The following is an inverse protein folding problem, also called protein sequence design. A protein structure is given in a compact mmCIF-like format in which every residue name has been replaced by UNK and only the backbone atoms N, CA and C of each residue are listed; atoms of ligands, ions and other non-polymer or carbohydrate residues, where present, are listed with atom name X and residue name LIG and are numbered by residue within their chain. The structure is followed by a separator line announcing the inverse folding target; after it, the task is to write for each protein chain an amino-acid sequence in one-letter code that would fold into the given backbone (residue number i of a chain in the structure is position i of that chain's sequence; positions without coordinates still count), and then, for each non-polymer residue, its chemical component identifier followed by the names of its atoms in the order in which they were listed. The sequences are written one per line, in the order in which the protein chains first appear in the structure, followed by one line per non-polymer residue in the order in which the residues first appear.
data_IF_875225420327
#
_entry.id   IF_875225420327
#
_cell.length_a   1.000
_cell.length_b   1.000
_cell.length_c   1.000
_cell.angle_alpha   90.00
_cell.angle_beta   90.00
_cell.angle_gamma   90.00
#
_symmetry.space_group_name_H-M   'P 1'
#
loop_
_entity.id
_entity.type
_entity.pdbx_description
1 polymer ?
#
# COMPACT_ATOMS: atom_id res chain seq x y z
N UNK A 1 -5.98 -7.66 6.60
CA UNK A 1 -6.31 -6.81 7.38
C UNK A 1 -7.38 -7.13 8.46
N UNK A 2 -7.28 -8.08 8.99
CA UNK A 2 -7.99 -8.66 10.34
C UNK A 2 -8.15 -7.27 10.92
N UNK A 3 -9.97 -6.88 10.98
CA UNK A 3 -10.62 -5.72 12.23
C UNK A 3 -11.74 -6.66 12.75
N UNK A 4 -11.19 -6.57 14.51
CA UNK A 4 -11.75 -7.02 15.35
C UNK A 4 -13.70 -6.23 14.87
N UNK A 5 -14.48 -7.23 15.16
CA UNK A 5 -15.73 -6.69 15.49
C UNK A 5 -16.35 -6.42 16.62
N UNK A 6 -16.49 -4.94 17.22
CA UNK A 6 -16.65 -5.14 18.69
C UNK A 6 -18.39 -4.37 18.43
N UNK A 7 -19.42 -5.32 18.91
CA UNK A 7 -20.73 -5.25 18.96
C UNK A 7 -20.94 -4.89 20.31
N UNK A 8 -21.87 -3.27 20.23
CA UNK A 8 -22.27 -2.76 21.56
C UNK A 8 -23.64 -3.37 21.64
N UNK A 9 -24.08 -3.91 22.41
CA UNK A 9 -25.37 -3.97 22.87
C UNK A 9 -25.95 -2.78 23.31
N UNK A 10 -27.00 -1.86 22.88
CA UNK A 10 -27.47 -1.11 24.01
C UNK A 10 -28.60 -1.64 24.75
N UNK A 11 -28.72 -1.94 26.04
CA UNK A 11 -30.05 -1.68 27.19
C UNK A 11 -30.48 -0.58 27.64
N UNK A 12 -31.28 0.22 27.49
CA UNK A 12 -31.97 1.54 28.04
C UNK A 12 -32.79 0.70 29.22
N UNK A 13 -32.35 1.19 30.21
CA UNK A 13 -33.63 1.04 31.53
C UNK A 13 -33.00 1.93 32.31
N UNK A 14 -33.95 3.11 32.71
CA UNK A 14 -33.73 4.18 33.68
C UNK A 14 -34.55 3.51 34.62
N UNK A 15 -34.11 3.55 35.74
CA UNK A 15 -35.17 3.96 37.13
C UNK A 15 -34.27 4.16 38.03
N UNK A 16 -34.95 5.65 38.61
CA UNK A 16 -34.70 6.22 39.95
C UNK A 16 -35.03 5.46 40.93
N UNK A 17 -33.63 5.54 42.29
CA UNK A 17 -34.35 5.34 43.67
C UNK A 17 -33.79 6.26 44.35
N UNK A 18 -33.92 7.57 44.90
CA UNK A 18 -32.88 8.05 46.02
C UNK A 18 -33.66 7.28 47.29
N UNK A 19 -32.31 6.94 48.12
CA UNK A 19 -32.14 6.85 49.43
C UNK A 19 -31.67 7.08 50.16
N UNK A 20 -31.57 8.09 51.24
CA UNK A 20 -31.18 8.91 52.23
C UNK A 20 -30.58 7.90 53.32
N UNK A 21 -29.35 7.67 53.38
CA UNK A 21 -29.03 7.23 54.93
C UNK A 21 -27.62 8.52 54.88
N UNK A 22 -28.09 8.68 56.45
CA UNK A 22 -27.36 9.38 57.36
C UNK A 22 -26.05 8.80 57.75
N UNK A 23 -24.84 9.65 57.78
CA UNK A 23 -23.49 9.22 58.44
C UNK A 23 -23.03 7.63 59.25
N UNK A 24 -21.81 7.63 58.82
CA UNK A 24 -21.27 7.44 59.61
C UNK A 24 -19.42 7.01 59.14
N UNK A 25 -18.97 8.29 59.44
CA UNK A 25 -17.43 8.63 58.77
C UNK A 25 -16.67 7.29 59.03
N UNK A 26 -16.18 6.69 58.01
CA UNK A 26 -14.81 6.09 58.12
C UNK A 26 -14.04 6.69 57.27
N UNK A 27 -13.30 7.29 57.65
CA UNK A 27 -11.75 7.95 56.74
C UNK A 27 -10.73 6.98 56.77
N UNK A 28 -11.67 5.89 55.93
CA UNK A 28 -10.67 4.61 55.21
C UNK A 28 -10.03 5.61 53.82
N UNK A 29 -8.67 6.06 54.36
CA UNK A 29 -8.03 6.29 53.17
C UNK A 29 -7.76 5.05 52.62
N UNK A 30 -8.80 5.04 51.15
CA UNK A 30 -8.23 4.05 50.20
C UNK A 30 -6.87 4.60 49.80
N UNK A 31 -5.69 4.23 49.94
CA UNK A 31 -4.33 3.80 49.43
C UNK A 31 -4.70 3.69 48.49
N UNK A 32 -4.95 4.19 47.45
CA UNK A 32 -4.74 3.71 45.78
C UNK A 32 -3.34 2.30 45.91
N UNK A 33 -4.30 1.75 45.65
CA UNK A 33 -3.35 0.07 45.44
C UNK A 33 -2.50 0.49 44.02
N UNK A 34 -1.05 1.19 44.52
CA UNK A 34 -0.35 1.41 43.23
C UNK A 34 -0.68 0.11 42.74
N UNK A 35 -0.81 0.18 41.69
CA UNK A 35 -1.66 -0.99 40.37
C UNK A 35 -0.45 -1.67 40.23
N UNK A 36 -0.24 -3.00 40.53
CA UNK A 36 1.21 -3.48 40.33
C UNK A 36 1.23 -3.99 38.75
N UNK A 37 -0.12 -3.70 38.03
CA UNK A 37 -0.05 -3.64 36.57
C UNK A 37 0.47 -2.41 35.86
N UNK A 38 0.62 -1.50 36.40
CA UNK A 38 1.21 -0.15 36.13
C UNK A 38 2.51 -0.30 35.58
N UNK A 39 3.24 -1.66 36.59
CA UNK A 39 4.88 -1.93 36.17
C UNK A 39 5.48 -2.86 35.84
N UNK A 40 3.95 -4.12 35.48
CA UNK A 40 3.98 -5.53 34.92
C UNK A 40 4.94 -5.33 33.66
N UNK A 41 6.03 -6.24 33.36
CA UNK A 41 6.72 -6.27 32.73
C UNK A 41 6.34 -8.31 32.27
N UNK A 42 6.15 -8.38 31.28
CA UNK A 42 6.05 -9.86 31.18
C UNK A 42 7.80 -10.53 31.21
N UNK A 43 7.80 -11.69 31.64
CA UNK A 43 8.85 -12.45 32.26
C UNK A 43 9.50 -12.61 30.83
N UNK A 44 11.10 -12.59 30.78
CA UNK A 44 11.99 -13.04 29.25
C UNK A 44 11.03 -14.24 28.76
N UNK A 45 10.99 -14.28 27.35
CA UNK A 45 10.45 -16.05 26.76
C UNK A 45 11.30 -15.95 26.08
N UNK A 46 11.91 -17.41 25.66
CA UNK A 46 13.00 -17.58 25.13
C UNK A 46 12.28 -18.29 22.94
N UNK A 47 11.07 -18.10 23.30
CA UNK A 47 10.00 -18.80 22.51
C UNK A 47 8.98 -17.20 21.64
N UNK A 48 8.35 -15.96 22.27
CA UNK A 48 7.67 -15.06 21.77
C UNK A 48 8.12 -14.26 22.01
N UNK A 49 7.91 -13.22 20.71
CA UNK A 49 8.02 -11.68 21.14
C UNK A 49 6.88 -11.46 22.23
N UNK A 50 7.13 -10.03 22.76
CA UNK A 50 5.82 -9.34 23.05
C UNK A 50 5.53 -7.76 22.59
N UNK A 51 4.69 -7.20 22.31
CA UNK A 51 4.66 -6.07 22.12
C UNK A 51 3.44 -5.26 23.84
N UNK A 52 3.24 -4.38 23.89
CA UNK A 52 2.94 -3.44 24.72
C UNK A 52 2.28 -2.09 24.15
N UNK A 53 0.68 -2.18 24.14
CA UNK A 53 -0.13 -0.67 23.36
C UNK A 53 -0.07 -0.14 24.93
N UNK A 54 -0.48 1.13 23.56
CA UNK A 54 -0.57 3.08 24.48
C UNK A 54 -1.39 2.37 25.57
N UNK A 55 -2.52 1.83 25.40
CA UNK A 55 -3.62 1.52 26.15
C UNK A 55 -3.13 0.36 27.60
N UNK A 56 -1.85 -0.37 27.41
CA UNK A 56 -1.44 -0.79 28.49
C UNK A 56 -1.93 -2.71 28.30
N UNK A 57 -1.73 -2.45 27.04
CA UNK A 57 -2.52 -3.94 26.59
C UNK A 57 -1.34 -4.90 26.25
N UNK A 58 -1.01 -5.76 26.66
CA UNK A 58 0.25 -6.46 26.07
C UNK A 58 -0.16 -7.74 25.39
N UNK A 59 0.49 -8.01 24.28
CA UNK A 59 -0.20 -8.76 23.68
C UNK A 59 1.14 -9.72 23.54
N UNK A 60 1.28 -11.33 23.04
CA UNK A 60 2.09 -12.40 23.16
C UNK A 60 1.79 -13.22 21.70
N UNK A 61 2.94 -13.49 20.63
CA UNK A 61 3.00 -13.96 19.92
C UNK A 61 4.40 -14.32 19.26
N UNK A 62 4.39 -13.24 17.66
CA UNK A 62 5.43 -13.27 17.15
C UNK A 62 5.58 -11.82 15.99
N UNK A 63 6.65 -10.71 16.74
CA UNK A 63 6.57 -9.78 15.70
C UNK A 63 6.69 -9.62 14.26
N UNK A 64 6.44 -9.47 13.67
CA UNK A 64 6.70 -10.01 11.89
C UNK A 64 7.59 -8.46 11.11
N UNK A 65 7.29 -7.26 11.32
CA UNK A 65 7.69 -6.08 10.88
C UNK A 65 7.27 -5.34 11.24
N UNK A 66 7.66 -4.12 11.03
CA UNK A 66 7.45 -2.46 10.90
C UNK A 66 7.83 -2.13 10.01
N UNK A 67 7.44 -1.75 8.80
CA UNK A 67 6.74 -0.81 7.45
C UNK A 67 6.03 0.34 7.66
N UNK A 68 6.62 1.61 6.84
CA UNK A 68 5.75 2.64 7.12
C UNK A 68 5.02 3.16 8.01
N UNK A 69 5.72 3.01 9.28
CA UNK A 69 5.18 3.27 10.65
C UNK A 69 3.80 2.26 11.13
N UNK A 70 3.62 1.10 10.30
CA UNK A 70 2.62 -0.07 10.82
C UNK A 70 3.62 -1.02 11.45
N UNK A 71 3.13 -1.64 12.44
CA UNK A 71 3.85 -3.09 12.78
C UNK A 71 2.51 -3.87 12.61
N UNK A 72 3.17 -5.16 12.15
CA UNK A 72 2.44 -6.36 12.23
C UNK A 72 3.26 -7.51 13.09
N UNK A 73 2.12 -8.02 13.93
CA UNK A 73 2.06 -9.12 15.19
C UNK A 73 1.19 -9.89 14.69
N UNK A 74 1.95 -11.37 14.60
CA UNK A 74 1.00 -12.24 15.12
C UNK A 74 0.49 -13.26 16.29
N UNK A 75 -0.31 -12.44 16.69
CA UNK A 75 -0.67 -12.74 18.21
C UNK A 75 -1.16 -14.17 18.40
N UNK A 76 -0.79 -14.58 18.91
CA UNK A 76 -1.07 -15.96 19.87
C UNK A 76 -2.59 -16.85 19.52
N UNK A 77 -3.22 -15.62 20.05
CA UNK A 77 -4.53 -15.82 20.05
C UNK A 77 -5.77 -15.15 19.29
N UNK A 78 -5.01 -14.11 18.57
CA UNK A 78 -5.91 -12.92 17.41
C UNK A 78 -5.31 -12.84 16.30
N UNK A 79 -4.65 -14.11 15.86
CA UNK A 79 -4.12 -14.15 14.51
C UNK A 79 -2.97 -12.66 14.22
N UNK A 80 -2.61 -12.70 13.01
CA UNK A 80 -2.31 -11.18 12.27
C UNK A 80 -2.65 -9.85 13.04
N UNK A 81 -2.09 -9.30 13.69
CA UNK A 81 -2.36 -8.09 13.99
C UNK A 81 -1.89 -6.96 13.12
N UNK A 82 -2.25 -6.00 12.70
CA UNK A 82 -1.61 -4.26 12.52
C UNK A 82 -1.83 -3.25 13.50
N UNK A 83 -0.82 -2.66 13.50
CA UNK A 83 -1.09 -1.58 14.49
C UNK A 83 -0.15 -0.20 14.04
N UNK A 84 -0.59 1.01 14.50
CA UNK A 84 0.04 1.87 14.16
C UNK A 84 1.11 2.05 14.79
N UNK A 85 2.06 2.36 14.62
CA UNK A 85 3.82 2.16 15.33
C UNK A 85 3.28 3.13 16.75
N UNK A 86 2.69 4.18 16.58
CA UNK A 86 2.14 5.52 17.92
C UNK A 86 1.28 4.79 18.87
N UNK A 87 0.91 3.75 18.69
CA UNK A 87 -0.08 3.29 19.44
C UNK A 87 0.41 2.19 20.25
N UNK A 88 1.80 1.65 19.99
CA UNK A 88 2.82 0.63 20.06
C UNK A 88 3.55 1.52 21.42
N UNK A 89 3.64 0.96 22.55
CA UNK A 89 4.72 1.39 23.78
C UNK A 89 5.99 0.85 23.72
N UNK A 90 5.78 -0.46 23.69
CA UNK A 90 6.84 -1.20 24.02
C UNK A 90 7.32 -2.39 22.88
N UNK A 91 8.32 -2.53 22.71
CA UNK A 91 8.59 -4.30 21.25
C UNK A 91 9.39 -4.65 22.19
N UNK A 92 9.41 -6.18 22.63
CA UNK A 92 10.49 -7.24 23.23
C UNK A 92 10.53 -8.24 21.99
N UNK A 93 11.54 -8.64 21.69
CA UNK A 93 11.56 -9.72 20.26
C UNK A 93 12.73 -10.84 20.83
N UNK A 94 12.25 -11.93 21.34
CA UNK A 94 13.29 -13.34 21.48
C UNK A 94 14.53 -13.44 20.18
N UNK A 95 13.93 -13.53 19.28
CA UNK A 95 14.71 -13.43 17.85
C UNK A 95 15.45 -12.25 17.60
N UNK A 96 16.54 -12.29 16.81
CA UNK A 96 17.29 -11.28 16.28
C UNK A 96 16.32 -10.89 15.17
N UNK A 97 16.00 -8.99 14.85
CA UNK A 97 15.31 -8.76 14.00
C UNK A 97 16.90 -7.65 13.15
N UNK A 98 16.07 -7.30 11.53
CA UNK A 98 17.32 -6.20 10.69
C UNK A 98 16.58 -4.91 11.05
N UNK A 99 16.84 -3.58 12.36
CA UNK A 99 16.74 -2.68 12.22
C UNK A 99 17.24 -1.52 11.74
N UNK A 100 16.57 -1.11 10.55
CA UNK A 100 17.24 0.13 9.92
C UNK A 100 16.65 1.22 10.97
N UNK A 101 18.00 1.83 10.84
CA UNK A 101 18.11 3.50 11.22
C UNK A 101 18.30 4.15 10.81
N UNK A 102 17.76 5.69 11.01
CA UNK A 102 18.85 6.45 10.14
C UNK A 102 18.13 8.01 11.36
N UNK A 103 19.50 8.56 10.99
CA UNK A 103 20.10 9.94 12.19
C UNK A 103 19.37 11.03 10.99
N UNK A 104 18.20 11.98 11.23
CA UNK A 104 17.64 13.01 10.63
C UNK A 104 18.42 14.16 10.52
N UNK A 105 19.43 14.36 12.15
CA UNK A 105 19.44 15.35 12.35
C UNK A 105 21.42 15.27 11.54
N UNK A 106 22.13 14.21 11.57
CA UNK A 106 23.31 13.92 11.18
C UNK A 106 23.80 13.42 9.41
N UNK A 107 22.47 13.49 8.68
CA UNK A 107 22.52 13.31 7.48
C UNK A 107 23.55 11.72 6.80
N UNK A 108 23.68 11.13 8.12
CA UNK A 108 24.26 9.77 8.02
C UNK A 108 23.74 8.91 6.84
N UNK A 109 24.87 8.01 6.12
CA UNK A 109 23.84 7.29 5.47
C UNK A 109 23.04 5.92 6.18
N UNK A 110 21.70 5.63 6.03
CA UNK A 110 21.08 4.34 6.55
C UNK A 110 21.97 3.81 7.15
N UNK A 111 21.63 2.61 8.21
CA UNK A 111 22.70 1.69 9.31
C UNK A 111 21.63 0.56 9.16
N UNK A 112 21.80 -0.53 8.83
CA UNK A 112 21.22 -1.67 9.63
C UNK A 112 22.12 -2.50 10.71
N UNK A 113 20.86 -2.41 11.61
CA UNK A 113 21.94 -3.43 12.57
C UNK A 113 20.83 -5.06 12.91
N UNK A 114 21.78 -5.56 13.18
CA UNK A 114 21.10 -7.37 13.62
C UNK A 114 21.53 -7.68 14.38
N UNK A 115 20.12 -7.91 15.38
CA UNK A 115 20.24 -8.14 16.72
C UNK A 115 18.93 -8.06 17.88
N UNK A 116 18.86 -8.90 19.07
CA UNK A 116 17.72 -8.47 19.87
C UNK A 116 17.16 -7.59 19.92
N UNK A 117 15.94 -6.96 19.68
CA UNK A 117 15.32 -5.44 19.95
C UNK A 117 14.72 -5.52 20.80
N UNK A 118 14.47 -4.33 21.61
CA UNK A 118 13.74 -3.99 22.77
C UNK A 118 13.27 -2.44 22.61
N UNK A 119 12.30 -2.04 22.11
CA UNK A 119 11.61 -1.05 21.91
C UNK A 119 11.18 -0.57 23.61
N UNK A 120 11.44 0.89 23.88
CA UNK A 120 10.86 1.22 25.26
C UNK A 120 10.45 2.85 25.23
N UNK A 121 9.53 3.51 24.86
CA UNK A 121 9.50 4.60 24.70
C UNK A 121 10.03 5.74 23.43
N UNK A 122 10.67 5.93 24.67
CA UNK A 122 11.59 6.90 22.89
C UNK A 122 12.84 5.90 22.89
N UNK A 123 13.22 5.02 23.30
CA UNK A 123 14.31 4.32 22.74
C UNK A 123 14.18 3.13 22.68
N UNK A 124 15.21 2.93 21.63
CA UNK A 124 15.43 1.30 20.85
C UNK A 124 17.12 0.89 21.52
N UNK A 125 16.53 -0.33 21.79
CA UNK A 125 17.96 -0.91 22.56
C UNK A 125 17.67 -2.10 21.86
N UNK A 126 19.12 -2.26 20.86
CA UNK A 126 19.58 -3.37 20.39
C UNK A 126 20.68 -4.50 20.75
N UNK A 127 20.78 -5.57 21.14
CA UNK A 127 21.61 -6.24 21.58
C UNK A 127 22.24 -7.34 20.74
N UNK A 128 23.86 -6.71 20.22
CA UNK A 128 24.09 -7.69 19.37
C UNK A 128 25.68 -8.95 20.26
N UNK A 129 25.29 -9.99 20.61
CA UNK A 129 25.80 -10.73 20.80
C UNK A 129 26.17 -9.90 22.60
N UNK A 130 27.32 -9.76 23.24
CA UNK A 130 27.39 -8.99 24.47
C UNK A 130 27.74 -7.19 24.36
N UNK A 131 26.92 -6.65 23.27
CA UNK A 131 26.95 -5.58 22.71
C UNK A 131 25.95 -5.24 23.03
N UNK A 132 25.19 -3.96 23.73
CA UNK A 132 24.05 -3.14 23.04
C UNK A 132 24.65 -2.02 22.44
N UNK A 133 23.66 -1.50 22.10
CA UNK A 133 23.29 0.02 20.91
C UNK A 133 22.24 0.48 20.97
N UNK A 134 22.29 1.65 21.67
CA UNK A 134 20.99 2.52 21.94
C UNK A 134 20.73 3.26 20.92
N UNK A 135 19.69 3.70 20.27
CA UNK A 135 18.94 4.79 19.32
C UNK A 135 17.60 5.48 19.44
N UNK A 136 17.38 6.63 19.16
CA UNK A 136 16.09 7.18 19.71
C UNK A 136 15.04 6.42 18.99
N UNK A 137 13.65 6.83 18.81
CA UNK A 137 12.55 6.28 18.53
C UNK A 137 12.60 6.64 17.30
N UNK A 138 12.68 8.26 16.81
CA UNK A 138 12.37 8.99 15.42
C UNK A 138 13.71 8.97 14.79
N UNK A 139 14.91 7.59 14.90
CA UNK A 139 15.77 7.32 14.07
C UNK A 139 14.94 6.16 13.28
N UNK A 140 14.34 5.41 13.99
CA UNK A 140 13.59 4.41 13.53
C UNK A 140 13.24 3.93 12.28
N UNK A 141 13.28 3.48 11.34
CA UNK A 141 12.92 3.53 9.34
C UNK A 141 11.80 2.17 9.46
N UNK A 142 12.33 0.92 9.82
CA UNK A 142 11.91 0.01 9.30
C UNK A 142 12.13 -1.13 10.79
N UNK A 143 11.71 -2.14 10.84
CA UNK A 143 12.13 -3.84 11.26
C UNK A 143 11.25 -4.96 10.34
N UNK A 144 12.55 -5.92 10.28
CA UNK A 144 12.41 -6.77 9.72
C UNK A 144 12.83 -7.95 10.14
N UNK A 145 11.76 -9.09 9.92
CA UNK A 145 12.91 -10.48 10.26
C UNK A 145 13.91 -10.75 9.34
N UNK A 146 15.38 -12.06 10.10
CA UNK A 146 16.15 -12.28 9.46
C UNK A 146 16.26 -13.11 8.75
N UNK A 147 15.26 -14.12 8.78
CA UNK A 147 14.82 -15.34 8.54
C UNK A 147 13.56 -15.81 7.79
N UNK A 148 12.87 -14.83 6.98
CA UNK A 148 11.82 -14.65 6.15
C UNK A 148 12.03 -15.29 4.81
N UNK A 149 11.38 -16.44 4.47
CA UNK A 149 11.62 -17.34 3.17
C UNK A 149 10.98 -16.27 2.06
N UNK A 150 11.40 -15.66 1.00
CA UNK A 150 10.87 -14.76 -0.03
C UNK A 150 9.72 -14.87 -0.14
N UNK A 151 9.20 -15.45 -0.04
CA UNK A 151 7.24 -15.37 -0.41
C UNK A 151 6.40 -14.34 0.80
N UNK A 152 7.21 -14.83 1.89
CA UNK A 152 6.83 -14.11 2.76
C UNK A 152 7.07 -12.37 2.61
N UNK A 153 7.38 -11.92 2.04
CA UNK A 153 7.41 -10.42 2.01
C UNK A 153 6.99 -9.73 0.84
N UNK A 154 6.15 -10.67 0.32
CA UNK A 154 5.08 -10.44 -0.97
C UNK A 154 3.89 -10.34 -0.30
N UNK A 155 2.79 -9.72 -0.58
CA UNK A 155 1.81 -9.61 -0.32
C UNK A 155 0.92 -9.46 -1.75
N UNK A 156 -0.58 -9.82 -1.67
CA UNK A 156 -1.14 -9.86 -3.46
C UNK A 156 -3.05 -9.25 -3.16
N UNK A 157 -2.93 -9.07 -4.11
CA UNK A 157 -4.81 -7.98 -4.09
C UNK A 157 -5.22 -8.50 -5.53
N UNK A 158 -6.19 -9.41 -5.56
CA UNK A 158 -7.04 -9.39 -6.80
C UNK A 158 -8.33 -8.98 -6.73
N UNK A 159 -8.36 -8.17 -7.98
CA UNK A 159 -10.06 -7.38 -7.71
C UNK A 159 -10.54 -7.86 -9.35
N UNK A 160 -11.79 -8.11 -9.15
CA UNK A 160 -12.72 -9.10 -10.66
C UNK A 160 -13.97 -8.35 -10.59
N UNK A 161 -14.15 -7.75 -11.63
CA UNK A 161 -15.33 -7.10 -12.16
C UNK A 161 -16.17 -7.90 -13.46
N UNK A 162 -17.30 -7.59 -13.22
CA UNK A 162 -17.73 -8.35 -14.05
C UNK A 162 -19.27 -7.93 -14.54
N UNK A 163 -19.60 -7.20 -15.97
CA UNK A 163 -21.37 -7.09 -16.28
C UNK A 163 -21.67 -7.99 -17.15
N UNK A 164 -22.82 -8.85 -17.41
CA UNK A 164 -22.74 -9.75 -18.11
C UNK A 164 -24.52 -9.37 -18.34
N UNK A 165 -25.43 -8.76 -19.81
CA UNK A 165 -26.32 -8.84 -20.13
C UNK A 165 -26.85 -9.84 -21.67
N UNK A 166 -27.89 -9.93 -21.23
CA UNK A 166 -28.67 -11.04 -22.23
C UNK A 166 -29.86 -10.53 -22.70
N UNK A 167 -30.37 -10.89 -23.36
CA UNK A 167 -31.45 -10.70 -23.83
C UNK A 167 -31.79 -9.56 -24.80
N UNK A 168 -32.78 -8.43 -25.06
CA UNK A 168 -32.98 -7.41 -26.56
C UNK A 168 -31.40 -6.97 -26.31
N UNK A 169 -30.40 -7.18 -25.79
CA UNK A 169 -28.97 -6.54 -25.74
C UNK A 169 -28.03 -7.44 -25.45
N UNK A 170 -27.04 -7.90 -26.18
CA UNK A 170 -25.84 -8.61 -25.51
C UNK A 170 -24.83 -8.04 -24.77
N UNK A 171 -24.51 -7.54 -23.83
CA UNK A 171 -23.10 -6.97 -23.56
C UNK A 171 -22.50 -8.56 -22.61
N UNK A 172 -21.59 -8.05 -22.64
CA UNK A 172 -19.84 -8.91 -21.48
C UNK A 172 -19.15 -7.67 -21.48
N UNK A 173 -18.81 -7.30 -20.21
CA UNK A 173 -17.79 -6.48 -19.60
C UNK A 173 -17.08 -7.08 -18.81
N UNK A 174 -15.39 -7.68 -18.50
CA UNK A 174 -14.69 -8.29 -17.74
C UNK A 174 -13.20 -7.59 -17.18
N UNK A 175 -13.06 -7.13 -15.94
CA UNK A 175 -12.43 -6.25 -15.63
C UNK A 175 -11.14 -7.39 -14.90
N UNK A 176 -10.36 -7.35 -14.29
CA UNK A 176 -9.29 -8.01 -13.87
C UNK A 176 -8.00 -6.65 -13.28
N UNK A 177 -7.94 -6.99 -12.24
CA UNK A 177 -7.02 -6.35 -11.22
C UNK A 177 -5.84 -6.77 -10.37
N UNK A 178 -4.98 -6.53 -10.53
CA UNK A 178 -3.91 -7.74 -9.89
C UNK A 178 -2.41 -7.05 -9.25
N UNK A 179 -2.48 -6.71 -8.13
CA UNK A 179 -1.69 -5.95 -7.53
C UNK A 179 -0.60 -7.35 -7.05
N UNK A 180 0.87 -7.22 -7.13
CA UNK A 180 1.76 -7.73 -5.79
C UNK A 180 2.97 -6.36 -5.50
N UNK A 181 2.82 -6.73 -4.23
CA UNK A 181 3.85 -6.13 -3.39
C UNK A 181 4.93 -6.71 -2.37
N UNK A 182 6.32 -6.40 -3.15
CA UNK A 182 7.57 -7.02 -2.09
C UNK A 182 8.09 -5.87 -1.67
N UNK A 183 8.16 -6.15 0.08
CA UNK A 183 8.97 -4.86 1.21
C UNK A 183 9.97 -5.38 1.42
N UNK A 184 10.72 -4.63 1.39
CA UNK A 184 12.00 -5.09 2.87
C UNK A 184 12.76 -4.04 3.37
N UNK A 185 13.62 -3.98 4.47
CA UNK A 185 14.02 -3.05 5.27
C UNK A 185 14.51 -2.00 4.28
N UNK A 186 14.96 -2.03 2.46
CA UNK A 186 15.70 -1.16 2.04
C UNK A 186 15.08 -0.83 0.72
N UNK A 187 14.47 -1.38 0.64
CA UNK A 187 13.80 -1.63 -0.89
C UNK A 187 11.91 -2.22 -0.49
N UNK A 188 11.19 -1.91 -2.02
CA UNK A 188 9.46 -2.18 -2.41
C UNK A 188 9.98 -2.79 -3.78
N UNK A 189 9.25 -3.81 -4.39
CA UNK A 189 8.45 -4.12 -5.74
C UNK A 189 7.10 -3.66 -5.73
N UNK A 190 6.61 -3.56 -6.88
CA UNK A 190 5.56 -3.39 -7.16
C UNK A 190 5.11 -3.90 -8.51
N UNK A 191 4.13 -4.73 -9.01
CA UNK A 191 3.87 -4.98 -9.93
C UNK A 191 2.27 -4.86 -9.67
N UNK A 192 1.39 -4.09 -10.91
CA UNK A 192 0.25 -3.51 -11.22
C UNK A 192 -0.19 -4.28 -12.51
N UNK A 193 -1.25 -5.01 -12.56
CA UNK A 193 -1.66 -6.00 -13.84
C UNK A 193 -3.41 -5.26 -13.98
N UNK A 194 -3.32 -4.16 -15.17
CA UNK A 194 -4.99 -4.12 -15.32
C UNK A 194 -5.51 -4.68 -16.56
N UNK A 195 -6.74 -5.35 -16.86
CA UNK A 195 -7.09 -6.27 -17.97
C UNK A 195 -8.51 -5.70 -17.77
N UNK A 196 -8.44 -5.02 -19.32
CA UNK A 196 -10.40 -4.68 -19.71
C UNK A 196 -11.00 -5.51 -20.93
N UNK A 197 -11.57 -6.25 -20.46
CA UNK A 197 -12.57 -6.79 -22.32
C UNK A 197 -13.58 -6.60 -22.19
N UNK A 198 -14.71 -6.31 -23.14
CA UNK A 198 -15.61 -5.52 -23.69
C UNK A 198 -16.20 -5.91 -25.23
N UNK A 199 -17.47 -6.75 -25.03
CA UNK A 199 -17.90 -6.85 -26.26
C UNK A 199 -19.75 -7.03 -25.53
N UNK A 200 -19.96 -6.38 -27.09
CA UNK A 200 -21.33 -5.72 -27.57
C UNK A 200 -22.34 -6.63 -28.58
N UNK A 201 -23.16 -7.38 -28.47
CA UNK A 201 -23.43 -7.66 -29.87
C UNK A 201 -22.84 -8.67 -30.75
N UNK A 202 -22.29 -9.04 -29.74
CA UNK A 202 -20.99 -10.20 -30.67
C UNK A 202 -19.78 -9.41 -30.98
N UNK A 203 -19.78 -8.21 -30.89
CA UNK A 203 -18.67 -7.35 -31.60
C UNK A 203 -18.00 -6.94 -30.31
N UNK A 204 -16.26 -7.34 -30.48
CA UNK A 204 -15.29 -6.75 -29.56
C UNK A 204 -15.47 -5.57 -29.44
N UNK A 205 -15.60 -4.51 -28.06
CA UNK A 205 -15.53 -3.35 -27.95
C UNK A 205 -14.46 -2.48 -26.97
N UNK A 206 -14.00 -3.49 -26.65
CA UNK A 206 -12.88 -3.07 -25.97
C UNK A 206 -11.74 -4.05 -25.13
N UNK A 207 -10.52 -3.75 -25.47
CA UNK A 207 -9.40 -5.36 -24.88
C UNK A 207 -8.46 -4.23 -24.82
N UNK A 208 -8.25 -4.48 -23.76
CA UNK A 208 -6.90 -3.25 -23.15
C UNK A 208 -6.21 -4.18 -22.20
N UNK A 209 -4.96 -4.07 -21.95
CA UNK A 209 -3.76 -4.56 -20.95
C UNK A 209 -3.06 -3.78 -20.56
N UNK A 210 -2.56 -3.50 -19.53
CA UNK A 210 -1.47 -2.51 -18.73
C UNK A 210 -0.64 -3.29 -17.71
N UNK A 211 0.55 -3.47 -17.74
CA UNK A 211 1.43 -4.44 -17.09
C UNK A 211 2.16 -3.36 -16.44
N UNK A 212 2.33 -2.85 -14.95
CA UNK A 212 3.77 -1.74 -14.69
C UNK A 212 4.25 -2.44 -13.86
N UNK A 213 5.77 -2.35 -13.63
CA UNK A 213 6.82 -2.70 -12.84
C UNK A 213 7.36 -2.02 -11.99
N UNK A 214 7.59 -1.91 -11.07
CA UNK A 214 8.84 -0.98 -10.73
C UNK A 214 9.74 -1.33 -9.43
N UNK A 215 10.74 -0.94 -9.26
CA UNK A 215 11.76 -1.57 -7.74
C UNK A 215 12.06 0.02 -7.30
N UNK A 216 11.70 0.66 -5.99
CA UNK A 216 12.41 1.64 -5.56
C UNK A 216 13.33 0.62 -3.97
N UNK A 217 14.24 1.64 -4.23
CA UNK A 217 15.02 1.84 -3.52
C UNK A 217 15.08 2.82 -2.37
N UNK A 218 14.99 2.36 -1.15
CA UNK A 218 15.00 4.05 -0.10
C UNK A 218 16.35 4.73 0.32
N UNK A 219 16.71 5.50 0.04
CA UNK A 219 17.90 6.32 0.18
C UNK A 219 17.79 6.97 1.77
N UNK A 220 16.75 7.76 1.54
CA UNK A 220 16.24 7.77 3.39
C UNK A 220 14.54 7.92 3.35
N UNK A 221 14.15 8.08 4.43
CA UNK A 221 13.16 8.09 5.18
C UNK A 221 11.94 8.88 4.21
N UNK A 222 12.86 10.16 3.46
CA UNK A 222 11.91 10.53 2.45
C UNK A 222 12.10 10.81 1.19
N UNK A 223 13.50 9.68 0.92
CA UNK A 223 13.91 9.66 -0.87
C UNK A 223 13.82 8.75 -1.18
N UNK A 224 13.33 8.31 -2.14
CA UNK A 224 13.50 6.55 -2.72
C UNK A 224 14.06 6.71 -4.40
N UNK A 225 15.07 6.30 -5.02
CA UNK A 225 14.83 5.82 -6.22
C UNK A 225 14.73 4.88 -6.86
N UNK A 226 13.41 4.71 -7.53
CA UNK A 226 12.87 4.08 -8.86
C UNK A 226 14.03 3.82 -9.77
N UNK A 227 14.84 2.55 -9.16
CA UNK A 227 15.92 2.26 -10.44
C UNK A 227 15.71 1.83 -11.60
N UNK A 228 14.01 0.92 -11.83
CA UNK A 228 13.36 0.60 -12.81
C UNK A 228 12.16 0.31 -12.39
N UNK A 229 11.44 1.43 -13.85
CA UNK A 229 10.07 1.55 -13.99
C UNK A 229 9.63 0.52 -15.72
N UNK A 230 9.02 -0.47 -15.49
CA UNK A 230 8.79 -0.93 -16.92
C UNK A 230 6.90 -0.59 -16.76
N UNK A 231 6.65 -0.82 -18.02
CA UNK A 231 5.52 -0.51 -18.17
C UNK A 231 5.60 -1.48 -19.40
N UNK A 232 4.09 -2.68 -19.67
CA UNK A 232 3.70 -2.40 -20.88
C UNK A 232 2.11 -2.47 -20.89
N UNK A 233 1.64 -1.60 -21.92
CA UNK A 233 0.80 -1.43 -22.62
C UNK A 233 0.08 -1.94 -23.72
N UNK A 234 -0.86 -2.42 -24.02
CA UNK A 234 -2.07 -3.02 -25.40
C UNK A 234 -3.32 -2.25 -25.11
N UNK A 235 -3.34 -1.79 -26.39
CA UNK A 235 -4.96 -1.11 -26.71
C UNK A 235 -5.22 -1.24 -27.80
N UNK A 236 -5.88 -2.08 -28.91
CA UNK A 236 -5.79 -2.04 -30.17
C UNK A 236 -6.99 -0.77 -30.52
N UNK A 237 -7.79 -0.49 -29.87
CA UNK A 237 -9.16 0.80 -30.19
C UNK A 237 -8.19 1.85 -29.90
N UNK A 238 -7.16 1.90 -29.48
CA UNK A 238 -6.08 3.35 -29.34
C UNK A 238 -5.22 2.70 -30.36
N UNK A 239 -5.02 1.80 -31.43
CA UNK A 239 -4.30 1.97 -32.37
C UNK A 239 -3.00 1.47 -31.92
N UNK A 240 -2.48 0.90 -30.43
CA UNK A 240 -2.00 0.50 -29.72
C UNK A 240 -1.54 -0.64 -30.34
N UNK A 241 -0.28 -1.64 -30.66
CA UNK A 241 -0.52 -3.32 -30.86
C UNK A 241 0.27 -3.29 -30.07
N UNK A 242 1.25 -2.95 -29.18
CA UNK A 242 2.17 -2.98 -27.84
C UNK A 242 3.34 -1.97 -28.21
N UNK A 243 2.92 -1.56 -26.40
CA UNK A 243 4.04 0.10 -26.39
C UNK A 243 4.80 -0.16 -25.21
N UNK A 244 6.17 -0.39 -24.97
CA UNK A 244 6.60 -0.55 -23.82
C UNK A 244 7.54 0.58 -23.38
N UNK A 245 7.86 0.61 -22.27
CA UNK A 245 8.02 1.77 -21.70
C UNK A 245 8.92 1.06 -20.36
N UNK A 246 10.17 2.31 -20.43
CA UNK A 246 11.46 1.66 -19.46
C UNK A 246 12.24 3.06 -19.29
N UNK A 247 11.82 3.35 -18.00
CA UNK A 247 12.29 4.21 -17.19
C UNK A 247 12.98 4.19 -15.74
N UNK A 248 13.97 5.24 -15.13
CA UNK A 248 14.56 5.70 -13.73
C UNK A 248 13.55 6.44 -13.60
N UNK A 249 13.73 6.60 -11.97
CA UNK A 249 13.32 7.94 -11.67
C UNK A 249 13.48 8.23 -10.11
N UNK A 250 13.40 9.72 -9.30
CA UNK A 250 13.87 10.20 -8.49
C UNK A 250 12.56 10.16 -7.49
N UNK A 251 12.11 10.16 -6.19
CA UNK A 251 10.79 9.94 -5.47
C UNK A 251 11.04 10.35 -4.00
N UNK A 252 9.99 10.87 -3.45
CA UNK A 252 9.83 11.58 -2.75
C UNK A 252 8.47 11.72 -2.07
N UNK A 253 8.68 11.49 -0.49
CA UNK A 253 7.78 11.14 0.03
C UNK A 253 6.66 12.69 0.77
N UNK A 254 5.72 13.09 0.35
CA UNK A 254 5.79 13.96 0.84
C UNK A 254 4.33 13.85 2.03
N UNK A 255 3.79 13.13 2.16
CA UNK A 255 3.59 12.27 3.46
C UNK A 255 3.71 10.71 3.83
N UNK A 256 4.56 10.55 4.35
CA UNK A 256 4.56 9.18 5.09
C UNK A 256 4.45 8.57 6.78
N UNK A 257 2.52 8.50 7.21
CA UNK A 257 1.96 7.94 7.99
C UNK A 257 1.42 6.41 7.81
N UNK A 258 0.90 5.64 8.84
CA UNK A 258 0.32 4.76 8.49
C UNK A 258 -0.87 4.59 7.79
N UNK A 259 -1.39 6.11 8.03
CA UNK A 259 -2.83 6.22 7.66
C UNK A 259 -2.72 7.30 6.11
N UNK A 260 -1.85 7.52 5.94
CA UNK A 260 -1.60 8.34 4.78
C UNK A 260 -0.66 8.34 4.39
N UNK A 261 -0.38 8.10 2.54
CA UNK A 261 0.84 7.90 2.11
C UNK A 261 1.30 8.95 0.62
N UNK A 262 1.81 9.79 0.58
CA UNK A 262 1.88 10.51 -0.47
C UNK A 262 2.70 10.76 -1.03
N UNK A 263 3.28 10.09 -2.32
CA UNK A 263 4.31 10.31 -2.82
C UNK A 263 4.63 10.84 -4.08
N UNK A 264 5.52 11.69 -4.76
CA UNK A 264 5.97 12.16 -6.23
C UNK A 264 6.77 11.50 -6.83
N UNK A 265 6.86 11.66 -7.63
CA UNK A 265 8.86 11.17 -8.72
C UNK A 265 8.30 11.68 -10.51
N UNK A 266 9.80 12.10 -10.50
CA UNK A 266 10.14 12.23 -11.94
C UNK A 266 11.21 12.04 -12.53
N UNK A 267 11.14 11.21 -13.61
CA UNK A 267 12.50 10.75 -14.05
C UNK A 267 12.34 10.59 -15.46
N UNK A 268 13.60 9.65 -16.57
CA UNK A 268 13.27 9.80 -17.40
C UNK A 268 13.74 8.11 -17.73
N UNK A 269 13.13 8.21 -19.27
CA UNK A 269 13.24 6.70 -19.54
C UNK A 269 12.94 6.65 -21.49
N UNK A 270 12.77 5.81 -21.46
CA UNK A 270 12.09 5.38 -23.36
C UNK A 270 11.00 4.60 -23.42
N UNK A 271 10.28 5.11 -24.48
CA UNK A 271 9.15 4.05 -25.10
C UNK A 271 9.09 3.62 -26.26
N UNK A 272 9.32 2.68 -26.55
CA UNK A 272 8.64 2.10 -28.10
C UNK A 272 7.38 1.52 -27.96
N UNK A 273 6.84 1.95 -29.21
CA UNK A 273 5.24 1.96 -29.38
C UNK A 273 5.66 1.56 -30.68
N UNK A 274 4.33 0.29 -30.65
CA UNK A 274 4.08 -0.29 -32.16
C UNK A 274 2.52 -0.21 -32.33
N UNK A 275 2.41 0.27 -33.90
CA UNK A 275 0.94 0.38 -34.00
C UNK A 275 0.10 -0.88 -34.76
N UNK A 276 -1.52 -0.50 -34.61
CA UNK A 276 -2.38 -1.60 -35.30
C UNK A 276 -2.00 -1.64 -36.43
N UNK A 277 -2.06 -0.18 -37.05
CA UNK A 277 -2.41 0.35 -38.23
C UNK A 277 -1.61 1.74 -38.57
N UNK A 278 -1.12 1.77 -39.41
CA UNK A 278 -0.70 3.42 -39.87
C UNK A 278 -0.68 3.98 -41.15
N UNK A 279 -0.84 5.30 -41.10
CA UNK A 279 -1.60 5.86 -42.98
C UNK A 279 -0.47 5.23 -44.10
N UNK A 280 -0.54 5.25 -45.58
CA UNK A 280 0.64 5.14 -46.45
C UNK A 280 2.07 5.36 -46.32
N UNK A 281 2.99 5.28 -46.09
CA UNK A 281 3.90 5.12 -46.34
C UNK A 281 4.58 5.99 -44.61
N UNK A 282 3.39 5.96 -43.48
CA UNK A 282 4.29 6.05 -42.10
C UNK A 282 4.84 4.72 -41.57
N UNK A 283 5.55 4.79 -40.56
CA UNK A 283 6.21 4.04 -40.10
C UNK A 283 5.17 3.10 -39.12
N UNK A 284 5.53 2.02 -39.01
CA UNK A 284 4.53 1.34 -38.14
C UNK A 284 4.54 0.94 -37.21
N UNK A 285 5.74 1.25 -35.95
CA UNK A 285 6.42 1.41 -34.86
C UNK A 285 7.21 3.36 -35.08
N UNK A 286 7.52 3.79 -33.57
CA UNK A 286 8.40 4.34 -33.14
C UNK A 286 9.00 4.53 -31.81
N UNK A 287 10.04 4.71 -31.76
CA UNK A 287 11.27 5.03 -30.66
C UNK A 287 11.20 6.15 -30.00
N UNK A 288 11.17 6.99 -28.81
CA UNK A 288 10.94 7.45 -28.11
C UNK A 288 11.82 8.04 -26.62
N UNK A 289 12.50 8.98 -26.58
CA UNK A 289 12.92 9.35 -24.92
C UNK A 289 11.40 9.77 -24.78
N UNK A 290 11.49 9.89 -23.28
CA UNK A 290 10.54 9.59 -22.49
C UNK A 290 10.75 10.52 -20.99
N UNK A 291 10.13 11.85 -20.73
CA UNK A 291 10.07 12.22 -19.26
C UNK A 291 8.89 12.03 -18.92
N UNK A 292 9.41 11.21 -17.52
CA UNK A 292 8.02 11.16 -16.49
C UNK A 292 7.44 11.46 -15.11
N UNK A 293 6.37 12.20 -14.76
CA UNK A 293 6.34 12.33 -13.17
C UNK A 293 4.99 11.82 -12.86
N UNK A 294 4.58 11.20 -11.69
CA UNK A 294 3.97 10.49 -11.07
C UNK A 294 3.81 11.19 -9.82
N UNK A 295 2.13 10.85 -9.32
CA UNK A 295 1.64 10.97 -8.06
C UNK A 295 1.09 9.84 -7.39
N UNK A 296 1.02 8.96 -6.21
CA UNK A 296 0.66 8.24 -5.37
C UNK A 296 -0.02 8.94 -4.21
N UNK A 297 -1.01 9.09 -3.95
CA UNK A 297 -1.96 9.17 -2.84
C UNK A 297 -2.55 8.15 -2.29
N UNK A 298 -2.65 7.56 -1.66
CA UNK A 298 -3.39 6.19 -0.44
C UNK A 298 -3.44 6.74 0.82
N UNK A 299 -4.95 6.82 1.59
CA UNK A 299 -5.03 7.28 2.18
C UNK A 299 -6.34 5.73 3.10
N UNK A 300 -7.05 6.00 4.32
CA UNK A 300 -7.54 5.46 5.49
C UNK A 300 -8.48 6.20 5.68
N UNK A 301 -10.02 6.71 4.91
CA UNK A 301 -10.53 7.70 5.28
C UNK A 301 -11.58 7.42 6.75
N UNK A 302 -11.30 6.03 6.45
CA UNK A 302 -12.18 5.64 8.32
C UNK A 302 -11.89 4.06 8.56
N UNK A 303 -12.06 3.37 9.07
CA UNK A 303 -11.77 1.97 9.45
C UNK A 303 -12.19 0.98 8.67
N UNK A 304 -13.00 1.28 7.55
CA UNK A 304 -13.98 0.83 6.37
C UNK A 304 -13.47 1.50 5.04
N UNK A 305 -12.57 2.14 4.99
CA UNK A 305 -12.55 2.41 3.57
C UNK A 305 -11.42 3.64 3.39
N UNK A 306 -10.83 2.83 2.49
CA UNK A 306 -9.63 3.41 1.33
C UNK A 306 -9.75 4.12 0.38
N UNK A 307 -9.15 5.29 0.53
CA UNK A 307 -8.72 5.95 -0.61
C UNK A 307 -7.58 6.26 -1.89
N UNK A 308 -7.74 5.51 -2.61
CA UNK A 308 -6.22 5.41 -3.30
C UNK A 308 -5.96 6.59 -5.13
N UNK A 309 -5.12 7.02 -5.15
CA UNK A 309 -4.76 7.99 -6.20
C UNK A 309 -3.38 7.26 -7.04
N UNK A 310 -3.76 6.74 -8.09
CA UNK A 310 -1.92 7.17 -8.76
C UNK A 310 -2.53 7.98 -10.05
N UNK A 311 -1.40 8.60 -10.47
CA UNK A 311 -1.30 9.71 -11.85
C UNK A 311 -0.25 9.24 -12.02
N UNK A 312 -0.11 8.95 -13.25
CA UNK A 312 1.25 9.56 -14.42
C UNK A 312 1.13 10.14 -15.13
N UNK A 313 1.82 10.60 -15.78
CA UNK A 313 2.02 12.09 -16.88
C UNK A 313 3.61 11.43 -17.52
N UNK A 314 3.38 11.40 -19.04
CA UNK A 314 4.99 11.35 -19.74
C UNK A 314 4.71 12.21 -20.89
N UNK A 315 6.22 12.82 -20.74
CA UNK A 315 6.38 13.46 -22.43
C UNK A 315 7.20 12.49 -23.20
N UNK A 316 6.57 11.95 -24.67
CA UNK A 316 7.08 11.74 -25.89
C UNK A 316 7.37 12.43 -27.08
N UNK A 317 8.06 12.02 -28.22
CA UNK A 317 7.83 12.30 -29.17
C UNK A 317 5.90 12.31 -29.78
N UNK A 318 6.13 13.29 -30.74
CA UNK A 318 4.99 13.57 -31.60
C UNK A 318 3.71 12.11 -32.33
N UNK A 319 4.83 11.69 -32.33
CA UNK A 319 4.43 9.90 -32.73
C UNK A 319 4.33 8.81 -32.21
N UNK A 320 4.74 9.36 -30.89
CA UNK A 320 4.08 7.99 -29.88
C UNK A 320 3.46 8.73 -28.39
N UNK A 321 2.60 10.29 -29.28
CA UNK A 321 1.17 10.50 -28.50
C UNK A 321 1.41 11.87 -27.88
N UNK A 322 2.69 12.36 -28.08
CA UNK A 322 3.46 13.72 -27.32
C UNK A 322 3.14 13.91 -25.91
N UNK A 323 1.91 13.94 -25.14
CA UNK A 323 1.69 13.83 -23.95
C UNK A 323 0.71 12.75 -23.46
N UNK A 324 1.23 11.94 -22.72
CA UNK A 324 0.68 10.71 -21.83
C UNK A 324 0.21 10.93 -20.75
N UNK A 325 -1.44 10.68 -20.06
CA UNK A 325 -1.73 10.67 -19.08
C UNK A 325 -2.44 9.23 -18.40
N UNK A 326 -2.05 8.94 -17.60
CA UNK A 326 -3.09 7.69 -16.79
C UNK A 326 -3.34 8.26 -15.33
N UNK A 327 -4.92 8.12 -14.98
CA UNK A 327 -5.11 8.36 -13.93
C UNK A 327 -6.59 7.08 -13.18
N UNK A 328 -5.78 6.84 -12.07
CA UNK A 328 -7.03 5.96 -11.86
C UNK A 328 -7.14 6.18 -10.07
N UNK A 329 -8.25 6.34 -9.71
CA UNK A 329 -8.69 6.40 -7.87
C UNK A 329 -9.80 5.55 -8.03
N UNK A 330 -9.41 4.67 -6.97
CA UNK A 330 -10.13 3.33 -6.01
C UNK A 330 -10.30 3.87 -4.86
N UNK A 331 -12.04 3.84 -4.84
CA UNK A 331 -12.48 3.58 -3.24
C UNK A 331 -12.80 2.38 -2.85
N UNK A 332 -12.37 1.56 -2.01
CA UNK A 332 -12.25 0.46 -1.49
C UNK A 332 -13.12 0.19 0.29
N UNK A 333 -14.30 -0.42 0.30
CA UNK A 333 -14.17 -0.59 1.52
C UNK A 333 -14.66 -1.64 1.73
N UNK A 334 -14.38 -2.14 2.91
CA UNK A 334 -14.13 -3.17 3.84
C UNK A 334 -15.85 -3.95 3.52
N UNK A 335 -15.85 -5.33 3.49
CA UNK A 335 -17.28 -6.07 3.58
C UNK A 335 -17.27 -7.07 4.70
N UNK A 336 -16.65 -8.14 4.31
CA UNK A 336 -16.36 -9.51 5.30
C UNK A 336 -15.05 -9.56 5.06
N UNK A 337 -14.13 -10.39 5.87
CA UNK A 337 -13.08 -10.78 6.04
C UNK A 337 -12.11 -9.80 5.17
N UNK A 338 -11.08 -10.91 4.46
CA UNK A 338 -10.28 -9.84 3.33
C UNK A 338 -11.02 -9.69 1.91
N UNK A 339 -12.16 -9.19 1.99
CA UNK A 339 -13.23 -9.07 0.83
C UNK A 339 -13.75 -7.72 0.92
N UNK A 340 -13.35 -6.96 -0.07
CA UNK A 340 -13.45 -5.18 -0.45
C UNK A 340 -14.21 -5.09 -1.39
N UNK A 341 -15.32 -4.09 -1.84
CA UNK A 341 -15.90 -3.53 -2.71
C UNK A 341 -15.55 -2.29 -3.09
N UNK A 342 -14.50 -2.32 -4.32
CA UNK A 342 -14.03 -1.44 -5.35
C UNK A 342 -14.82 -0.29 -6.24
N UNK A 343 -14.83 0.68 -6.17
CA UNK A 343 -15.24 1.15 -7.08
C UNK A 343 -13.60 2.50 -7.61
N UNK A 344 -13.69 1.71 -8.81
CA UNK A 344 -12.55 2.70 -9.42
C UNK A 344 -12.77 3.67 -10.74
N UNK A 345 -12.21 4.52 -10.66
CA UNK A 345 -12.83 5.60 -12.12
C UNK A 345 -11.11 5.54 -12.91
N UNK A 346 -11.34 5.07 -14.07
CA UNK A 346 -9.72 5.44 -14.64
C UNK A 346 -10.20 6.08 -16.03
N UNK A 347 -9.10 7.22 -15.96
CA UNK A 347 -9.19 7.98 -16.95
C UNK A 347 -7.23 7.97 -18.19
N UNK A 348 -7.38 8.04 -19.34
CA UNK A 348 -6.40 7.33 -20.16
C UNK A 348 -6.70 8.70 -20.86
N UNK A 349 -5.39 9.40 -21.07
CA UNK A 349 -5.40 10.37 -22.29
C UNK A 349 -4.14 9.69 -23.15
N UNK A 350 -4.00 10.29 -24.84
CA UNK A 350 -2.99 10.68 -25.72
C UNK A 350 -3.42 11.76 -26.45
N UNK A 351 -2.64 12.75 -26.34
CA UNK A 351 -2.95 14.01 -27.24
C UNK A 351 -3.02 13.76 -28.35
N UNK A 352 -1.73 13.29 -28.89
CA UNK A 352 -2.00 13.15 -30.32
C UNK A 352 -1.89 11.25 -30.30
N UNK A 353 -2.51 10.91 -30.72
CA UNK A 353 -2.95 9.58 -31.22
C UNK A 353 -2.70 9.42 -32.44
N UNK A 354 -1.31 8.07 -32.85
CA UNK A 354 -1.68 7.80 -34.32
C UNK A 354 -2.72 7.53 -35.44
N UNK A 355 -2.97 7.82 -36.40
CA UNK A 355 -4.24 8.16 -37.69
C UNK A 355 -4.18 6.38 -37.97
N UNK A 356 -4.79 5.75 -37.94
CA UNK A 356 -5.03 4.56 -38.45
C UNK A 356 -5.27 4.53 -39.96
N UNK A 357 -4.97 2.91 -40.57
CA UNK A 357 -4.59 3.12 -42.17
C UNK A 357 -5.97 3.57 -42.96
N UNK A 358 -6.95 3.89 -42.42
CA UNK A 358 -8.16 4.01 -43.09
C UNK A 358 -8.75 5.65 -42.54
N UNK A 359 -7.08 6.53 -42.10
CA UNK A 359 -7.73 8.03 -42.02
C UNK A 359 -8.48 8.25 -40.65
N UNK A 360 -8.67 7.24 -40.05
CA UNK A 360 -9.43 7.49 -38.94
C UNK A 360 -8.37 8.12 -37.75
N UNK A 361 -9.01 8.81 -36.86
CA UNK A 361 -7.92 9.06 -35.82
C UNK A 361 -8.75 8.58 -34.26
N UNK A 362 -8.02 7.57 -33.56
CA UNK A 362 -8.38 7.15 -32.44
C UNK A 362 -8.60 8.80 -31.26
N UNK A 363 -9.46 8.37 -30.56
CA UNK A 363 -10.76 9.23 -29.15
C UNK A 363 -8.71 9.28 -28.70
N UNK A 364 -8.99 10.67 -27.67
CA UNK A 364 -7.53 11.28 -27.12
C UNK A 364 -8.13 10.69 -25.65
N UNK A 365 -8.85 10.65 -25.23
CA UNK A 365 -9.86 10.32 -23.92
C UNK A 365 -10.58 9.47 -24.11
N UNK A 366 -10.27 8.60 -22.73
CA UNK A 366 -11.00 7.38 -22.37
C UNK A 366 -11.37 7.35 -20.95
N UNK A 367 -12.63 7.11 -20.20
CA UNK A 367 -12.34 6.93 -19.01
C UNK A 367 -13.56 5.69 -18.85
N UNK A 368 -13.35 5.27 -17.54
CA UNK A 368 -14.17 4.39 -17.53
C UNK A 368 -14.38 4.05 -15.63
N UNK A 369 -15.39 3.21 -15.70
CA UNK A 369 -15.96 3.27 -14.31
C UNK A 369 -16.38 1.65 -13.32
N UNK A 370 -15.53 1.61 -12.68
CA UNK A 370 -15.22 -0.11 -12.39
C UNK A 370 -15.70 -0.22 -11.22
N UNK A 371 -16.84 -1.28 -10.76
CA UNK A 371 -17.48 -1.81 -9.48
C UNK A 371 -16.70 -3.33 -9.63
N UNK A 372 -16.24 -3.12 -8.51
CA UNK A 372 -15.47 -5.25 -8.70
C UNK A 372 -15.50 -5.33 -7.47
N UNK A 373 -15.06 -6.47 -6.79
CA UNK A 373 -14.86 -6.96 -5.09
C UNK A 373 -13.25 -7.20 -5.26
N UNK A 374 -12.56 -7.02 -4.40
CA UNK A 374 -11.06 -7.27 -4.13
C UNK A 374 -11.17 -8.23 -3.45
N UNK A 375 -9.82 -9.36 -2.85
CA UNK A 375 -9.72 -9.80 -2.12
C UNK A 375 -7.65 -10.25 -1.80
N UNK A 376 -7.58 -9.75 -0.75
CA UNK A 376 -6.35 -9.28 0.32
C UNK A 376 -5.75 -10.90 0.09
N UNK A 377 -4.65 -11.56 0.10
CA UNK A 377 -3.75 -12.40 0.54
C UNK A 377 -2.67 -12.43 0.90
#
# INVERSE_FOLDING_TARGET
MGRIHNQRIISRAAWFCILVCIGFGVNGYARAADSAWDNFVPPPDDKFDWIQLTNSEWLKGEFKVLYDYEVEFDSDELDLQTFDLEDVKQIRTHKPKSVRIEDPELNDEPIIVEGILTLIGDKIIMTVGDETREFKRNQLVSIAQTDKKEIELWSFNISLGANIRGGNTETTDLNLQANAKRRTASSRVIMDYFGNYSKAEGIETSNNHRLKGYRDYFISKKIFWRQILGEYYRDRFKNIDNQLSLATSLGYHIIKTSKTKWDISAGLGGRYTKFVSVEPGKDGDNTSPALGAGTMYDTELNKWMDFLVDYSFQIVNEESGRYTHHFITTLSTDLIGDMDLDVSFVWDRIQKPQTNSDGSVPKKDDYQVIIGFSYDI
#
